data_IF_173318409904
#
_entry.id   IF_173318409904
#
_cell.length_a   1.000
_cell.length_b   1.000
_cell.length_c   1.000
_cell.angle_alpha   90.00
_cell.angle_beta   90.00
_cell.angle_gamma   90.00
#
_symmetry.space_group_name_H-M   'P 1'
#
loop_
_entity.id
_entity.type
_entity.pdbx_description
1 polymer ?
#
# COMPACT_ATOMS: atom_id res chain seq x y z
N UNK A 1 -33.50 -28.84 37.42
CA UNK A 1 -33.23 -28.18 35.80
C UNK A 1 -34.03 -26.74 35.52
N UNK A 2 -32.92 -26.27 34.84
CA UNK A 2 -33.58 -24.86 35.20
C UNK A 2 -34.30 -23.83 33.61
N UNK A 3 -35.43 -24.36 33.98
CA UNK A 3 -36.74 -23.77 33.00
C UNK A 3 -35.96 -22.41 32.71
N UNK A 4 -35.52 -21.20 32.71
CA UNK A 4 -34.62 -20.25 32.66
C UNK A 4 -33.96 -20.44 31.61
N UNK A 5 -32.78 -21.29 32.08
CA UNK A 5 -31.77 -21.50 30.98
C UNK A 5 -32.19 -21.95 29.60
N UNK A 6 -33.07 -22.86 29.19
CA UNK A 6 -33.68 -23.26 28.50
C UNK A 6 -34.68 -22.34 27.63
N UNK A 7 -35.73 -21.26 28.32
CA UNK A 7 -36.01 -20.24 27.11
C UNK A 7 -35.10 -19.32 26.44
N UNK A 8 -34.06 -19.00 27.57
CA UNK A 8 -33.10 -18.00 26.78
C UNK A 8 -32.31 -18.82 25.97
N UNK A 9 -31.84 -19.97 25.46
CA UNK A 9 -31.56 -21.18 24.38
C UNK A 9 -32.49 -20.37 23.21
N UNK A 10 -33.85 -21.11 23.23
CA UNK A 10 -34.76 -20.88 22.52
C UNK A 10 -34.78 -19.41 21.87
N UNK A 11 -34.60 -18.30 22.66
CA UNK A 11 -34.93 -17.19 21.93
C UNK A 11 -33.60 -16.98 21.44
N UNK A 12 -32.08 -16.99 21.63
CA UNK A 12 -30.87 -17.12 20.53
C UNK A 12 -31.69 -17.93 19.33
N UNK A 13 -31.89 -18.92 19.64
CA UNK A 13 -32.07 -19.58 18.20
C UNK A 13 -32.51 -18.74 17.32
N UNK A 14 -33.77 -18.56 18.00
CA UNK A 14 -34.55 -17.72 16.75
C UNK A 14 -34.17 -16.51 16.62
N UNK A 15 -33.12 -15.54 17.17
CA UNK A 15 -33.02 -14.40 16.81
C UNK A 15 -31.44 -15.06 15.60
N UNK A 16 -30.52 -16.38 15.88
CA UNK A 16 -29.95 -16.58 14.63
C UNK A 16 -30.46 -16.75 13.50
N UNK A 17 -32.02 -17.21 13.65
CA UNK A 17 -32.89 -17.90 12.39
C UNK A 17 -33.43 -16.62 11.52
N UNK A 18 -33.79 -15.90 12.74
CA UNK A 18 -34.32 -14.29 12.16
C UNK A 18 -33.19 -13.77 10.85
N UNK A 19 -31.95 -13.65 11.58
CA UNK A 19 -30.58 -12.97 11.13
C UNK A 19 -29.99 -14.06 9.43
N UNK A 20 -30.48 -15.16 9.82
CA UNK A 20 -30.50 -16.12 8.87
C UNK A 20 -31.25 -16.20 7.48
N UNK A 21 -32.68 -15.59 8.05
CA UNK A 21 -33.97 -15.05 6.99
C UNK A 21 -33.64 -13.68 6.32
N UNK A 22 -33.06 -12.53 7.21
CA UNK A 22 -32.66 -11.73 6.62
C UNK A 22 -31.76 -11.38 5.83
N UNK A 23 -30.55 -12.39 5.80
CA UNK A 23 -29.70 -12.76 4.73
C UNK A 23 -29.90 -13.12 3.89
N UNK A 24 -30.88 -14.07 3.58
CA UNK A 24 -31.25 -14.95 2.47
C UNK A 24 -32.08 -13.62 1.79
N UNK A 25 -32.85 -13.07 2.46
CA UNK A 25 -33.63 -11.79 1.75
C UNK A 25 -32.69 -10.73 1.03
N UNK A 26 -31.58 -10.32 1.43
CA UNK A 26 -31.34 -9.03 1.16
C UNK A 26 -29.93 -9.42 0.47
N UNK A 27 -29.73 -11.12 0.03
CA UNK A 27 -28.01 -11.74 -0.41
C UNK A 27 -28.79 -12.57 -1.47
N UNK A 28 -30.31 -12.19 -2.04
CA UNK A 28 -30.29 -13.29 -3.30
C UNK A 28 -29.82 -12.58 -4.26
N UNK A 29 -28.98 -14.13 -4.75
CA UNK A 29 -27.73 -13.85 -5.79
C UNK A 29 -28.48 -13.01 -7.00
N UNK A 30 -27.98 -11.81 -7.19
CA UNK A 30 -28.32 -11.80 -8.40
C UNK A 30 -27.20 -12.28 -9.29
N UNK A 31 -27.69 -13.08 -9.85
CA UNK A 31 -27.57 -13.21 -11.41
C UNK A 31 -26.41 -12.74 -12.10
N UNK A 32 -25.05 -12.96 -11.96
CA UNK A 32 -23.85 -11.96 -12.83
C UNK A 32 -24.40 -11.60 -14.65
N UNK A 33 -25.41 -10.68 -14.79
CA UNK A 33 -25.76 -10.65 -16.19
C UNK A 33 -24.01 -10.92 -17.37
N UNK A 34 -23.76 -12.22 -17.76
CA UNK A 34 -22.69 -12.39 -18.68
C UNK A 34 -23.25 -11.89 -20.15
N UNK A 35 -23.03 -10.49 -20.44
CA UNK A 35 -23.05 -9.87 -21.52
C UNK A 35 -22.32 -11.11 -22.93
N UNK A 36 -23.02 -11.85 -23.14
CA UNK A 36 -22.40 -12.97 -24.36
C UNK A 36 -23.29 -12.11 -25.34
N UNK A 37 -22.36 -11.43 -26.32
CA UNK A 37 -22.49 -10.70 -27.63
C UNK A 37 -22.73 -11.73 -28.31
N UNK A 38 -24.35 -11.74 -28.92
CA UNK A 38 -24.58 -13.17 -30.16
C UNK A 38 -23.82 -12.53 -31.72
N UNK A 39 -22.96 -11.88 -31.13
CA UNK A 39 -22.10 -11.79 -32.50
C UNK A 39 -20.82 -13.04 -32.74
N UNK A 40 -20.61 -13.18 -33.98
CA UNK A 40 -20.26 -14.83 -34.08
C UNK A 40 -19.18 -14.44 -34.29
N UNK A 41 -17.59 -15.15 -33.26
CA UNK A 41 -16.74 -15.12 -33.19
C UNK A 41 -16.17 -14.66 -34.17
N UNK A 42 -15.51 -13.62 -34.79
CA UNK A 42 -14.75 -13.13 -35.96
C UNK A 42 -13.46 -13.93 -35.97
N UNK A 43 -13.67 -15.24 -36.56
CA UNK A 43 -11.80 -15.67 -37.03
C UNK A 43 -11.17 -14.87 -37.36
N UNK A 44 -10.26 -15.75 -37.05
CA UNK A 44 -8.61 -14.57 -37.94
C UNK A 44 -8.96 -15.16 -39.50
N UNK A 45 -8.60 -14.13 -40.24
CA UNK A 45 -8.53 -14.27 -41.75
C UNK A 45 -7.50 -15.93 -41.93
N UNK A 46 -7.95 -16.57 -42.91
CA UNK A 46 -7.75 -18.16 -42.77
C UNK A 46 -5.77 -17.93 -43.54
N UNK A 47 -6.12 -17.10 -44.28
CA UNK A 47 -4.63 -16.54 -45.41
C UNK A 47 -4.56 -14.98 -44.30
N UNK A 48 -3.76 -14.88 -43.68
CA UNK A 48 -3.41 -14.00 -42.82
C UNK A 48 -1.95 -13.78 -43.86
N UNK A 49 -1.80 -12.48 -44.39
CA UNK A 49 -0.10 -12.31 -45.26
C UNK A 49 0.74 -12.21 -44.28
N UNK A 50 1.70 -13.04 -44.31
CA UNK A 50 3.06 -13.03 -43.97
C UNK A 50 3.62 -11.78 -43.25
N UNK A 51 3.36 -11.37 -42.55
CA UNK A 51 3.63 -9.97 -41.56
C UNK A 51 5.36 -10.05 -41.85
N UNK A 52 6.02 -9.55 -43.20
CA UNK A 52 7.34 -9.32 -42.97
C UNK A 52 7.77 -8.42 -41.56
N UNK A 53 8.57 -9.31 -40.35
CA UNK A 53 8.91 -8.05 -39.66
C UNK A 53 9.87 -6.84 -40.19
N UNK A 54 9.02 -5.60 -39.49
CA UNK A 54 9.96 -4.60 -40.16
C UNK A 54 11.41 -4.45 -39.95
N UNK A 55 12.48 -3.90 -41.03
CA UNK A 55 14.05 -4.22 -40.60
C UNK A 55 14.27 -3.49 -39.65
N UNK A 56 13.44 -2.39 -38.62
CA UNK A 56 13.78 -2.24 -37.90
C UNK A 56 12.06 -1.91 -37.15
N UNK A 57 12.32 -2.80 -35.95
CA UNK A 57 11.29 -2.59 -34.64
C UNK A 57 11.21 -1.41 -33.56
N UNK A 58 10.84 -0.25 -34.02
CA UNK A 58 10.67 0.45 -32.78
C UNK A 58 10.46 0.34 -31.37
N UNK A 59 11.38 0.04 -30.43
CA UNK A 59 10.72 -0.29 -28.97
C UNK A 59 9.82 0.79 -28.53
N UNK A 60 8.78 -0.08 -28.05
CA UNK A 60 7.34 0.40 -27.45
C UNK A 60 7.88 1.47 -26.90
N UNK A 61 9.03 1.77 -26.23
CA UNK A 61 8.98 2.99 -25.56
C UNK A 61 9.56 4.33 -26.53
N UNK A 62 9.60 3.90 -27.69
CA UNK A 62 10.11 5.42 -28.77
C UNK A 62 8.33 6.04 -29.03
N UNK A 63 7.52 5.39 -29.27
CA UNK A 63 6.71 5.80 -29.56
C UNK A 63 6.23 7.46 -28.94
N UNK A 64 6.78 7.40 -28.23
CA UNK A 64 6.81 9.02 -27.09
C UNK A 64 7.82 10.23 -27.59
N UNK A 65 9.17 9.47 -27.45
CA UNK A 65 10.37 10.48 -27.75
C UNK A 65 11.08 9.98 -29.08
N UNK A 66 11.36 10.82 -29.81
CA UNK A 66 12.70 10.82 -31.38
C UNK A 66 13.10 9.69 -31.03
N UNK A 67 12.51 9.03 -32.37
CA UNK A 67 13.20 7.91 -33.01
C UNK A 67 14.39 7.43 -32.42
N UNK A 68 15.11 6.74 -31.17
CA UNK A 68 16.02 6.64 -30.64
C UNK A 68 15.87 5.20 -31.00
N UNK A 69 17.11 4.49 -31.46
CA UNK A 69 17.17 2.89 -31.72
C UNK A 69 17.45 2.52 -30.01
N UNK A 70 16.49 1.57 -30.14
CA UNK A 70 16.47 0.80 -28.71
C UNK A 70 17.76 0.68 -28.35
N UNK A 71 17.64 0.94 -27.50
CA UNK A 71 19.46 0.16 -26.30
C UNK A 71 19.34 -1.17 -26.27
N UNK A 72 20.47 -1.42 -26.54
CA UNK A 72 21.02 -3.38 -26.94
C UNK A 72 20.63 -4.18 -26.06
N UNK A 73 20.32 -5.07 -25.46
CA UNK A 73 20.14 -6.21 -24.42
C UNK A 73 21.62 -5.98 -23.23
N UNK A 74 22.71 -5.35 -24.30
CA UNK A 74 23.62 -4.59 -23.14
C UNK A 74 24.19 -3.60 -22.51
N UNK A 75 23.43 -2.30 -23.74
CA UNK A 75 23.44 -1.35 -23.47
C UNK A 75 22.17 -0.87 -21.87
N UNK A 76 20.96 -1.90 -21.62
CA UNK A 76 20.29 -2.02 -20.77
C UNK A 76 21.04 -2.70 -19.55
N UNK A 77 21.97 -3.85 -19.66
CA UNK A 77 22.27 -4.71 -19.11
C UNK A 77 23.78 -3.47 -18.02
N UNK A 78 23.83 -2.21 -18.93
CA UNK A 78 25.17 -1.50 -18.46
C UNK A 78 24.62 -0.41 -17.99
N UNK A 79 23.34 0.01 -18.47
CA UNK A 79 22.63 0.77 -17.49
C UNK A 79 22.05 0.49 -16.06
N UNK A 80 22.20 -0.72 -16.16
CA UNK A 80 22.00 -1.38 -14.73
C UNK A 80 23.14 -2.02 -13.39
N UNK A 81 24.23 -1.30 -14.37
CA UNK A 81 25.55 -1.55 -13.65
C UNK A 81 25.54 -0.64 -12.46
N UNK A 82 25.98 -1.87 -11.59
CA UNK A 82 25.36 -1.72 -9.69
C UNK A 82 25.39 -0.56 -9.20
N UNK A 83 24.38 0.10 -9.15
CA UNK A 83 24.65 1.12 -8.38
C UNK A 83 24.90 1.50 -7.56
N UNK A 84 26.50 1.54 -7.32
CA UNK A 84 27.66 1.69 -6.04
C UNK A 84 26.80 3.01 -5.18
N UNK A 85 26.62 2.47 -4.00
CA UNK A 85 25.83 3.06 -3.25
C UNK A 85 25.43 2.26 -1.77
N UNK A 86 25.04 3.40 -0.87
CA UNK A 86 24.52 2.77 0.14
C UNK A 86 22.70 2.53 0.34
N UNK A 87 22.08 1.49 1.12
CA UNK A 87 20.97 1.59 0.45
C UNK A 87 19.71 1.17 2.33
N UNK A 88 19.15 1.53 2.48
CA UNK A 88 18.29 1.25 3.47
C UNK A 88 17.30 0.44 3.12
N UNK A 89 16.97 -0.86 3.99
CA UNK A 89 16.15 -1.51 3.67
C UNK A 89 14.83 -1.50 5.04
N UNK A 90 13.58 -1.31 4.39
CA UNK A 90 12.37 -1.42 5.64
C UNK A 90 11.48 -2.40 5.87
N UNK A 91 11.06 -3.01 6.85
CA UNK A 91 10.98 -4.17 7.04
C UNK A 91 9.67 -4.48 7.22
N UNK A 92 9.06 -3.22 8.47
CA UNK A 92 7.57 -3.81 8.07
C UNK A 92 7.36 -2.22 8.94
N UNK A 93 6.11 -1.56 9.12
CA UNK A 93 5.49 -0.53 9.28
C UNK A 93 4.15 -0.92 10.39
N UNK A 94 4.60 -0.71 11.37
CA UNK A 94 3.61 -0.90 13.01
C UNK A 94 3.06 0.24 13.54
N UNK A 95 1.84 -0.35 13.81
CA UNK A 95 0.95 1.22 14.75
C UNK A 95 1.20 1.89 15.81
N UNK A 96 2.04 0.69 16.88
CA UNK A 96 2.71 0.05 17.97
C UNK A 96 3.82 -0.15 18.21
N UNK A 97 4.82 1.40 19.06
CA UNK A 97 6.26 0.82 19.34
C UNK A 97 6.52 -0.93 19.93
N UNK A 98 5.85 -1.37 20.43
CA UNK A 98 6.31 -2.29 21.52
C UNK A 98 5.74 -3.51 20.12
N UNK A 99 4.85 -3.56 19.12
CA UNK A 99 5.03 -4.44 18.34
C UNK A 99 5.85 -4.43 17.09
N UNK A 100 6.57 -3.64 16.95
CA UNK A 100 7.59 -3.04 16.50
C UNK A 100 9.39 -3.91 17.02
N UNK A 101 9.20 -4.01 18.56
CA UNK A 101 10.17 -4.43 19.49
C UNK A 101 9.74 -5.54 18.81
N UNK A 102 8.44 -6.28 19.54
CA UNK A 102 8.51 -7.82 19.01
C UNK A 102 9.01 -8.34 18.01
N UNK A 103 8.74 -7.96 17.01
CA UNK A 103 9.00 -7.93 15.67
C UNK A 103 10.62 -8.00 15.14
N UNK A 104 10.73 -7.00 15.86
CA UNK A 104 12.72 -7.05 15.79
C UNK A 104 13.13 -8.10 16.86
N UNK A 105 12.81 -8.42 17.40
CA UNK A 105 12.90 -9.62 18.49
C UNK A 105 13.16 -11.29 17.49
N UNK A 106 11.88 -11.18 16.56
CA UNK A 106 11.52 -12.32 15.69
C UNK A 106 12.88 -12.23 14.64
N UNK A 107 12.73 -11.08 14.09
CA UNK A 107 13.73 -10.89 13.05
C UNK A 107 15.56 -11.34 13.06
N UNK A 108 15.76 -11.20 14.90
CA UNK A 108 17.28 -11.23 15.43
C UNK A 108 17.52 -12.81 15.64
N UNK A 109 16.25 -13.63 14.97
CA UNK A 109 16.59 -15.19 15.41
C UNK A 109 16.86 -15.33 13.81
N UNK A 110 16.94 -14.94 12.91
CA UNK A 110 17.31 -15.04 11.26
C UNK A 110 18.64 -15.08 11.58
N UNK A 111 19.75 -15.77 11.76
CA UNK A 111 21.09 -15.52 11.54
C UNK A 111 21.59 -14.57 10.62
N UNK A 112 21.65 -14.26 9.48
CA UNK A 112 21.56 -13.19 8.28
C UNK A 112 21.49 -12.00 9.11
N UNK A 113 20.08 -11.81 9.68
CA UNK A 113 20.13 -10.66 10.00
C UNK A 113 20.02 -10.33 11.54
N UNK A 114 20.46 -11.17 12.21
CA UNK A 114 21.48 -10.77 13.30
C UNK A 114 22.02 -10.00 13.61
N UNK A 115 22.87 -10.01 12.17
CA UNK A 115 24.30 -9.41 11.89
C UNK A 115 24.13 -7.82 11.82
N UNK A 116 22.72 -7.47 11.34
CA UNK A 116 22.61 -6.51 11.09
C UNK A 116 22.11 -5.20 12.14
N UNK A 117 22.71 -3.82 11.81
CA UNK A 117 21.81 -2.70 12.61
C UNK A 117 20.55 -2.53 12.22
N UNK A 118 19.39 -3.06 13.33
CA UNK A 118 18.18 -2.86 13.44
C UNK A 118 17.70 -1.75 14.09
N UNK A 119 17.06 -1.14 13.33
CA UNK A 119 16.35 0.54 14.10
C UNK A 119 14.95 0.76 13.94
N UNK A 120 14.50 1.59 14.70
CA UNK A 120 12.84 1.68 14.92
C UNK A 120 12.90 2.64 14.30
N UNK A 121 12.50 3.46 12.80
CA UNK A 121 12.11 5.22 13.21
C UNK A 121 10.59 5.63 13.17
N UNK A 122 10.26 6.30 13.82
CA UNK A 122 9.20 7.38 13.52
C UNK A 122 8.85 7.69 12.30
N UNK A 123 7.78 6.64 12.26
CA UNK A 123 7.08 7.65 10.74
C UNK A 123 6.00 8.65 11.31
N UNK A 124 6.37 9.53 11.27
CA UNK A 124 4.91 10.95 11.56
C UNK A 124 4.08 10.51 10.02
N UNK A 125 2.82 10.05 10.42
CA UNK A 125 2.18 10.22 9.13
C UNK A 125 1.31 11.27 9.19
N UNK A 126 0.61 11.93 8.39
CA UNK A 126 0.08 13.22 7.98
C UNK A 126 -0.50 12.99 6.96
N UNK A 127 -2.13 13.08 7.13
CA UNK A 127 -3.45 13.20 5.84
C UNK A 127 -3.66 14.59 5.21
N UNK A 128 -3.29 15.04 4.26
CA UNK A 128 -3.39 15.92 3.81
C UNK A 128 -4.78 16.23 2.98
N UNK A 129 -5.46 17.27 3.18
CA UNK A 129 -6.68 17.81 2.45
C UNK A 129 -6.85 19.26 1.83
N UNK A 130 -7.88 19.31 1.26
CA UNK A 130 -7.70 20.76 0.79
C UNK A 130 -9.65 20.88 1.46
N UNK A 131 -9.10 22.32 1.96
CA UNK A 131 -10.84 22.98 2.62
C UNK A 131 -11.89 23.01 1.39
N UNK A 132 -12.64 22.90 1.41
CA UNK A 132 -13.96 22.81 0.81
C UNK A 132 -14.61 24.05 1.77
N UNK A 133 -15.99 24.51 0.54
CA UNK A 133 -16.94 25.24 1.24
C UNK A 133 -17.49 24.41 2.15
N UNK A 134 -17.92 25.15 3.32
CA UNK A 134 -18.18 24.96 4.68
C UNK A 134 -17.28 24.08 5.63
N UNK A 135 -16.24 23.76 5.45
CA UNK A 135 -14.99 23.59 6.44
C UNK A 135 -15.17 24.25 7.28
N UNK A 136 -14.43 24.00 8.64
CA UNK A 136 -14.13 24.77 9.65
C UNK A 136 -12.95 24.16 9.94
N UNK A 137 -12.27 24.78 10.79
CA UNK A 137 -10.53 23.44 10.99
C UNK A 137 -11.17 23.01 12.55
N UNK A 138 -12.57 23.63 12.94
CA UNK A 138 -13.11 22.77 14.46
C UNK A 138 -13.48 21.56 13.57
N UNK A 139 -14.32 21.12 12.79
CA UNK A 139 -15.09 20.20 12.21
C UNK A 139 -13.77 19.03 11.31
N UNK A 140 -12.98 19.54 10.93
CA UNK A 140 -11.71 18.73 10.55
C UNK A 140 -11.14 18.36 11.57
N UNK A 141 -10.79 19.14 12.59
CA UNK A 141 -10.38 18.32 13.84
C UNK A 141 -10.96 17.29 14.55
N UNK A 142 -12.19 17.11 14.48
CA UNK A 142 -13.31 17.01 15.25
C UNK A 142 -13.10 14.98 14.35
N UNK A 143 -13.39 15.71 13.38
CA UNK A 143 -13.08 14.20 11.96
C UNK A 143 -12.10 13.02 12.55
N UNK A 144 -10.79 14.07 12.91
CA UNK A 144 -9.67 13.07 12.60
C UNK A 144 -9.23 13.10 14.30
N UNK A 145 -10.15 13.60 14.84
CA UNK A 145 -9.58 13.17 16.61
C UNK A 145 -8.69 13.92 17.71
N UNK A 146 -7.90 14.89 16.46
CA UNK A 146 -7.08 15.87 16.81
C UNK A 146 -7.62 17.21 17.69
N UNK A 147 -7.18 17.53 18.34
CA UNK A 147 -6.94 19.23 18.70
C UNK A 147 -7.17 20.41 18.11
N UNK A 148 -7.76 21.47 17.81
CA UNK A 148 -7.79 22.70 16.87
C UNK A 148 -6.45 23.32 17.46
N UNK A 149 -5.95 22.97 18.45
CA UNK A 149 -4.63 23.95 18.38
C UNK A 149 -3.37 23.60 18.06
N UNK A 150 -3.63 22.03 18.56
CA UNK A 150 -2.63 21.06 17.50
C UNK A 150 -2.47 21.49 16.08
N UNK A 151 -3.83 21.19 15.60
CA UNK A 151 -3.72 21.54 14.11
C UNK A 151 -3.37 22.55 13.55
N UNK A 152 -3.85 23.42 14.23
CA UNK A 152 -3.49 25.00 13.80
C UNK A 152 -1.70 25.20 14.04
N UNK A 153 -1.54 24.55 14.80
CA UNK A 153 0.17 24.79 15.08
C UNK A 153 1.00 23.74 14.02
N UNK A 154 0.26 22.87 14.04
CA UNK A 154 1.15 22.32 12.67
C UNK A 154 0.65 22.54 11.54
N UNK A 155 -0.29 23.29 11.40
CA UNK A 155 -0.05 23.81 9.94
C UNK A 155 0.00 25.50 9.79
N UNK A 156 0.82 25.86 11.05
CA UNK A 156 1.26 27.23 10.91
C UNK A 156 -0.38 28.46 11.14
N UNK A 157 -1.54 27.77 11.54
CA UNK A 157 -2.35 28.75 11.43
C UNK A 157 -2.87 29.78 12.72
N UNK A 158 -2.55 31.05 12.54
CA UNK A 158 -2.65 31.58 13.76
C UNK A 158 -3.88 31.83 14.22
N UNK A 159 -4.61 32.20 13.57
CA UNK A 159 -6.27 32.01 13.11
C UNK A 159 -7.20 30.75 13.31
N UNK A 160 -7.33 30.15 14.45
CA UNK A 160 -8.52 28.88 13.98
C UNK A 160 -10.03 28.85 13.51
N UNK A 161 -10.03 29.99 13.11
CA UNK A 161 -11.65 30.66 12.81
C UNK A 161 -11.10 30.94 11.00
N UNK A 162 -10.11 30.99 10.75
CA UNK A 162 -9.73 31.53 9.42
C UNK A 162 -9.32 30.75 8.54
N UNK A 163 -9.98 29.68 7.89
CA UNK A 163 -9.13 28.65 6.69
C UNK A 163 -10.17 29.24 5.76
N UNK A 164 -9.31 29.47 4.29
CA UNK A 164 -9.90 30.07 3.10
C UNK A 164 -9.44 28.37 1.93
N UNK A 165 -10.85 28.77 1.53
CA UNK A 165 -10.95 27.16 0.43
C UNK A 165 -10.11 26.95 -0.72
N UNK A 166 -9.85 25.57 -0.59
CA UNK A 166 -8.39 25.21 -1.12
C UNK A 166 -7.14 25.26 -0.37
N UNK A 167 -7.32 25.97 0.48
CA UNK A 167 -6.31 25.53 1.69
C UNK A 167 -6.03 24.53 1.93
N UNK A 168 -4.25 23.83 1.89
CA UNK A 168 -4.06 22.32 2.09
C UNK A 168 -3.70 22.62 3.65
N UNK A 169 -4.81 21.53 4.33
CA UNK A 169 -4.52 21.63 5.51
C UNK A 169 -3.72 19.82 5.73
N UNK A 170 -2.48 19.83 6.53
CA UNK A 170 -1.82 18.53 6.79
C UNK A 170 -2.52 18.33 8.10
N UNK A 171 -2.87 17.05 8.41
CA UNK A 171 -3.52 16.71 9.37
C UNK A 171 -2.26 15.54 10.32
N UNK A 172 -1.97 15.87 11.20
CA UNK A 172 -1.38 14.98 12.27
C UNK A 172 -1.81 13.84 12.57
N UNK A 173 -1.58 12.59 12.19
CA UNK A 173 -2.03 11.09 12.77
C UNK A 173 -1.12 10.57 13.48
N UNK A 174 -1.60 9.46 14.14
CA UNK A 174 -0.93 8.50 14.75
C UNK A 174 0.55 8.34 14.34
N UNK A 175 1.61 8.15 15.14
CA UNK A 175 2.46 8.32 15.11
C UNK A 175 3.01 6.54 14.64
N UNK A 176 3.31 6.26 13.67
CA UNK A 176 3.59 5.07 12.92
C UNK A 176 4.90 4.54 13.31
N UNK A 177 5.61 3.24 13.80
CA UNK A 177 6.79 2.72 13.85
C UNK A 177 7.27 1.80 12.74
N UNK A 178 8.47 2.24 12.15
CA UNK A 178 9.14 1.35 10.64
C UNK A 178 10.27 0.46 11.45
N UNK A 179 10.48 -0.66 10.91
CA UNK A 179 11.60 -1.16 10.77
C UNK A 179 12.62 -1.07 10.16
N UNK A 180 14.10 -0.70 10.06
CA UNK A 180 14.55 -0.22 9.16
C UNK A 180 16.16 -0.83 8.99
N UNK A 181 16.90 -1.05 8.16
CA UNK A 181 18.59 -0.83 8.49
C UNK A 181 18.90 -0.58 7.12
N UNK A 182 20.08 0.42 7.69
CA UNK A 182 20.72 1.53 7.21
C UNK A 182 22.00 1.23 6.81
N UNK A 183 22.33 1.78 5.93
CA UNK A 183 23.73 1.78 5.41
C UNK A 183 24.89 0.31 4.84
N UNK A 184 23.41 -0.06 4.10
CA UNK A 184 23.85 -1.73 3.39
C UNK A 184 24.67 -1.47 2.33
N UNK A 185 25.42 -1.92 1.81
CA UNK A 185 26.62 -1.19 0.55
C UNK A 185 25.98 -2.63 -0.49
N UNK A 186 25.70 -1.53 -1.81
CA UNK A 186 25.31 -2.50 -2.75
C UNK A 186 24.08 -3.25 -3.02
N UNK A 187 23.58 -2.52 -3.90
CA UNK A 187 22.02 -3.09 -4.39
C UNK A 187 21.89 -4.78 -4.10
N UNK A 188 22.92 -5.49 -4.91
CA UNK A 188 22.95 -7.31 -4.85
C UNK A 188 22.93 -7.72 -3.36
N UNK A 189 23.68 -7.23 -2.67
CA UNK A 189 23.50 -7.56 -0.94
C UNK A 189 21.92 -7.21 -0.69
N UNK A 190 21.50 -6.06 -0.73
CA UNK A 190 20.43 -5.74 -0.35
C UNK A 190 19.34 -6.21 -0.73
N UNK A 191 19.28 -6.76 -2.01
CA UNK A 191 17.85 -7.43 -2.19
C UNK A 191 18.19 -9.15 -1.61
N UNK A 192 19.23 -9.40 -1.86
CA UNK A 192 19.32 -10.83 -1.41
C UNK A 192 19.33 -10.99 0.38
N UNK A 193 19.11 -9.88 1.20
CA UNK A 193 18.53 -9.50 2.39
C UNK A 193 17.32 -9.62 2.39
N UNK A 194 16.38 -8.95 1.77
CA UNK A 194 15.62 -8.27 1.20
C UNK A 194 14.42 -9.59 0.86
N UNK A 195 14.93 -10.75 0.27
CA UNK A 195 14.36 -12.07 -0.55
C UNK A 195 14.31 -12.83 0.90
N UNK A 196 15.41 -12.81 2.03
CA UNK A 196 15.31 -13.64 2.65
C UNK A 196 14.56 -13.08 3.79
N UNK A 197 13.83 -11.77 3.73
CA UNK A 197 12.26 -11.32 4.35
C UNK A 197 11.45 -12.27 4.53
N UNK A 198 11.38 -12.22 2.72
CA UNK A 198 9.98 -11.96 2.24
C UNK A 198 9.56 -13.87 2.26
N UNK A 199 10.52 -14.33 2.08
CA UNK A 199 10.40 -15.97 2.62
C UNK A 199 10.06 -16.26 3.73
N UNK A 200 10.89 -15.02 5.05
CA UNK A 200 10.28 -15.50 6.24
C UNK A 200 9.17 -14.67 6.34
N UNK A 201 8.09 -14.45 5.24
CA UNK A 201 7.14 -13.93 5.51
C UNK A 201 6.77 -12.08 6.18
N UNK A 202 7.90 -11.47 6.09
CA UNK A 202 7.93 -9.85 6.09
C UNK A 202 8.14 -9.21 4.91
N UNK A 203 7.72 -8.25 5.16
CA UNK A 203 7.00 -7.33 4.13
C UNK A 203 8.89 -6.61 4.08
N UNK A 204 9.39 -6.09 2.95
CA UNK A 204 10.35 -5.86 2.71
C UNK A 204 10.47 -4.38 1.47
N UNK A 205 10.61 -3.22 1.54
CA UNK A 205 11.64 -2.51 0.48
C UNK A 205 12.90 -1.79 0.66
N UNK A 206 13.41 -1.79 -0.23
CA UNK A 206 14.50 -1.45 -0.59
C UNK A 206 14.71 0.31 -0.82
N UNK A 207 15.40 1.12 -0.24
CA UNK A 207 15.80 2.58 -0.65
C UNK A 207 17.15 3.20 -0.99
N UNK A 208 17.27 3.63 -1.99
CA UNK A 208 18.84 4.04 -2.16
C UNK A 208 18.78 5.37 -1.32
N UNK A 209 20.44 5.24 -0.61
CA UNK A 209 20.51 6.98 0.10
C UNK A 209 21.20 7.55 -0.71
N UNK A 210 20.61 8.96 -0.41
CA UNK A 210 21.47 9.86 -1.49
C UNK A 210 22.31 10.63 -0.71
#
# INVERSE_FOLDING_TARGET
>A
MNFAKYIKYILILFIIFLIFLIYRILFNEKEILILTSDEPIKEQPIDAPEMKDPEITPCVYSLWNENTPCQSTEDLLNARKEKKGFYTIRYATFENYKDAQLHIKKLKTLDEIKKLKLEIETVQQEKSIRVKKGDTLSRIAALYGVSIDELAVFNSIKDPGRISLNQKISIPLNDKYRIISINLDGYKETKRICNILVDNQFTCSIKAQQ
#
